data_IF_867131920186
#
_entry.id   IF_867131920186
#
_cell.length_a   1.000
_cell.length_b   1.000
_cell.length_c   1.000
_cell.angle_alpha   90.00
_cell.angle_beta   90.00
_cell.angle_gamma   90.00
#
_symmetry.space_group_name_H-M   'P 1'
#
loop_
_entity.id
_entity.type
_entity.pdbx_description
1 polymer ?
#
# COMPACT_ATOMS: atom_id res chain seq x y z
N UNK A 1 -13.51 -18.38 -25.82
CA UNK A 1 -13.55 -17.74 -24.44
C UNK A 1 -13.50 -15.93 -24.04
N UNK A 2 -14.25 -16.12 -23.32
CA UNK A 2 -15.23 -14.85 -23.19
C UNK A 2 -14.12 -13.86 -23.03
N UNK A 3 -13.34 -12.70 -23.73
CA UNK A 3 -12.21 -12.24 -23.33
C UNK A 3 -12.97 -11.04 -22.49
N UNK A 4 -12.78 -11.25 -20.89
CA UNK A 4 -12.83 -10.14 -20.52
C UNK A 4 -11.76 -9.40 -19.80
N UNK A 5 -11.49 -8.39 -20.04
CA UNK A 5 -10.11 -7.72 -19.52
C UNK A 5 -9.49 -7.90 -18.02
N UNK A 6 -8.36 -7.71 -17.86
CA UNK A 6 -7.96 -8.09 -16.44
C UNK A 6 -8.08 -6.82 -16.21
N UNK A 7 -8.37 -6.98 -14.36
CA UNK A 7 -8.48 -5.76 -13.72
C UNK A 7 -7.05 -5.00 -13.66
N UNK A 8 -5.72 -5.30 -13.68
CA UNK A 8 -4.40 -5.10 -13.81
C UNK A 8 -4.56 -4.02 -14.81
N UNK A 9 -5.39 -4.61 -16.59
CA UNK A 9 -5.28 -3.51 -17.80
C UNK A 9 -5.82 -2.27 -17.98
N UNK A 10 -6.90 -2.07 -16.63
CA UNK A 10 -7.78 -1.25 -16.71
C UNK A 10 -7.71 -0.80 -15.37
N UNK A 11 -7.48 -0.92 -14.21
CA UNK A 11 -7.18 -0.62 -12.75
C UNK A 11 -6.02 -1.27 -11.65
N UNK A 12 -5.32 -0.66 -11.29
CA UNK A 12 -4.80 -0.85 -10.41
C UNK A 12 -4.10 0.01 -8.99
N UNK A 13 -4.01 -0.89 -8.05
CA UNK A 13 -4.17 0.35 -6.80
C UNK A 13 -2.85 0.84 -6.05
N UNK A 14 -2.46 1.53 -7.19
CA UNK A 14 -0.74 2.29 -7.19
C UNK A 14 -0.74 2.74 -5.92
N UNK A 15 -1.34 4.01 -5.35
CA UNK A 15 -1.30 4.52 -4.15
C UNK A 15 -1.02 3.76 -3.04
N UNK A 16 -1.94 2.97 -2.65
CA UNK A 16 -1.78 2.18 -1.78
C UNK A 16 -0.45 1.29 -1.64
N UNK A 17 -0.49 0.22 -2.89
CA UNK A 17 0.55 0.14 -3.10
C UNK A 17 2.13 0.30 -2.98
N UNK A 18 2.32 1.72 -3.41
CA UNK A 18 3.44 2.44 -3.25
C UNK A 18 3.43 2.64 -1.61
N UNK A 19 2.56 3.53 -1.01
CA UNK A 19 2.53 3.45 0.67
C UNK A 19 2.84 2.67 1.39
N UNK A 20 1.97 1.39 0.74
CA UNK A 20 2.74 0.17 1.79
C UNK A 20 4.17 -0.43 1.46
N UNK A 21 4.59 0.08 0.32
CA UNK A 21 5.98 -1.11 0.05
C UNK A 21 6.81 0.15 0.83
N UNK A 22 6.95 1.38 0.40
CA UNK A 22 7.57 2.19 1.61
C UNK A 22 7.56 2.12 3.16
N UNK A 23 6.30 1.49 3.76
CA UNK A 23 6.15 1.13 5.31
C UNK A 23 7.08 -0.04 5.09
N UNK A 24 7.06 -0.90 4.06
CA UNK A 24 7.92 -2.43 4.62
C UNK A 24 8.90 -2.22 4.43
N UNK A 25 9.88 -1.07 3.82
CA UNK A 25 10.86 -0.70 3.53
C UNK A 25 11.88 0.02 5.25
N UNK A 26 10.75 0.54 6.11
CA UNK A 26 11.07 1.62 7.01
C UNK A 26 10.62 0.58 8.55
N UNK A 27 10.02 -0.77 8.61
CA UNK A 27 9.79 -1.85 9.42
C UNK A 27 11.60 -1.77 9.59
N UNK A 28 12.14 -1.78 10.71
CA UNK A 28 13.91 -2.17 11.17
C UNK A 28 13.98 -2.29 12.59
N UNK A 29 13.22 -2.96 12.59
CA UNK A 29 14.10 -3.80 14.21
C UNK A 29 14.62 -5.05 14.33
N UNK A 30 15.96 -5.08 14.96
CA UNK A 30 16.43 -6.80 15.18
C UNK A 30 16.81 -7.68 14.11
N UNK A 31 16.82 -7.12 12.74
CA UNK A 31 17.50 -7.79 11.97
C UNK A 31 18.89 -7.47 11.02
N UNK A 32 19.68 -8.68 11.13
CA UNK A 32 21.20 -8.48 10.22
C UNK A 32 20.97 -7.34 8.60
N UNK A 33 19.75 -7.74 7.66
CA UNK A 33 19.39 -6.82 6.72
C UNK A 33 18.76 -5.58 7.01
N UNK A 34 18.72 -4.66 8.82
CA UNK A 34 18.94 -3.43 8.66
C UNK A 34 20.32 -2.49 8.68
N UNK A 35 21.45 -3.52 8.65
CA UNK A 35 22.78 -2.86 8.48
C UNK A 35 23.02 -2.19 6.82
N UNK A 36 22.52 -2.69 5.93
CA UNK A 36 23.07 -1.88 4.68
C UNK A 36 21.24 -2.38 3.75
N UNK A 37 20.95 -0.96 3.36
CA UNK A 37 20.19 -1.51 2.49
C UNK A 37 20.24 -1.17 0.85
N UNK A 38 20.32 -2.66 0.30
CA UNK A 38 19.56 -2.59 -1.10
C UNK A 38 19.33 -1.71 -1.56
N UNK A 39 19.53 -0.80 -2.53
CA UNK A 39 18.84 -0.02 -3.14
C UNK A 39 17.96 -0.69 -4.22
N UNK A 40 17.84 -1.59 -4.33
CA UNK A 40 16.54 -2.41 -5.30
C UNK A 40 15.56 -3.83 -4.73
N UNK A 41 14.65 -3.66 -3.43
CA UNK A 41 14.17 -4.34 -2.93
C UNK A 41 12.44 -4.86 -4.14
N UNK A 42 12.31 -5.89 -4.20
CA UNK A 42 11.11 -6.37 -4.57
C UNK A 42 10.43 -5.93 -3.68
N UNK A 43 9.17 -5.16 -3.31
CA UNK A 43 8.30 -5.05 -2.24
C UNK A 43 7.54 -6.18 -2.34
N UNK A 44 7.11 -6.87 -1.14
CA UNK A 44 6.03 -7.74 -1.04
C UNK A 44 4.48 -7.65 -1.51
N UNK A 45 4.19 -5.62 -0.89
CA UNK A 45 2.90 -5.35 -0.93
C UNK A 45 2.74 -5.66 -2.47
N UNK A 46 3.98 -4.78 -3.32
CA UNK A 46 3.44 -4.67 -4.83
C UNK A 46 2.92 -5.95 -5.75
N UNK A 47 3.94 -6.82 -5.23
CA UNK A 47 3.89 -7.97 -5.42
C UNK A 47 2.15 -8.93 -5.05
N UNK A 48 1.68 -8.46 -4.14
CA UNK A 48 0.98 -9.04 -3.75
C UNK A 48 -0.49 -8.57 -4.91
N UNK A 49 -0.19 -7.19 -4.42
CA UNK A 49 -1.51 -6.70 -5.16
C UNK A 49 -1.54 -6.75 -6.96
N UNK A 50 0.08 -6.94 -7.20
CA UNK A 50 -0.34 -7.33 -9.00
C UNK A 50 -0.45 -8.44 -9.28
N UNK A 51 -0.57 -9.58 -8.47
CA UNK A 51 -0.73 -10.97 -8.33
C UNK A 51 -2.59 -10.99 -8.73
N UNK A 52 -2.82 -10.42 -7.63
CA UNK A 52 -4.34 -10.44 -7.26
C UNK A 52 -4.99 -9.31 -8.50
N UNK A 53 -4.37 -8.89 -9.15
CA UNK A 53 -5.12 -7.79 -9.84
C UNK A 53 -4.86 -8.57 -11.08
N UNK A 54 -3.99 -9.59 -11.52
CA UNK A 54 -3.99 -10.37 -12.45
C UNK A 54 -4.79 -11.54 -12.39
N UNK A 55 -5.29 -11.99 -11.11
CA UNK A 55 -6.07 -13.36 -11.39
C UNK A 55 -7.73 -12.80 -11.66
N UNK A 56 -8.31 -11.41 -10.84
CA UNK A 56 -9.57 -11.17 -11.10
C UNK A 56 -9.96 -10.71 -12.09
N UNK A 57 -11.12 -10.82 -12.79
CA UNK A 57 -11.65 -10.55 -13.96
C UNK A 57 -12.28 -9.07 -13.71
N UNK A 58 -12.11 -8.34 -14.84
CA UNK A 58 -12.71 -6.95 -14.75
C UNK A 58 -14.12 -7.00 -14.50
N UNK A 59 -15.21 -6.28 -13.30
CA UNK A 59 -16.48 -6.19 -13.25
C UNK A 59 -17.30 -5.60 -14.26
N UNK A 60 -16.77 -4.50 -15.08
CA UNK A 60 -17.54 -3.66 -16.10
C UNK A 60 -18.08 -2.13 -15.69
N UNK A 61 -17.81 -1.91 -14.49
CA UNK A 61 -18.64 -0.52 -13.98
C UNK A 61 -17.91 -0.41 -12.75
N UNK A 62 -17.46 0.75 -12.85
CA UNK A 62 -16.58 2.20 -12.08
C UNK A 62 -16.87 2.13 -10.45
N UNK A 63 -17.74 1.59 -10.31
CA UNK A 63 -18.64 1.73 -8.89
C UNK A 63 -17.99 0.29 -8.05
N UNK A 64 -18.10 -1.12 -8.52
CA UNK A 64 -17.19 -2.62 -8.59
C UNK A 64 -15.82 -2.39 -8.45
N UNK A 65 -15.50 -1.93 -9.46
CA UNK A 65 -13.71 -1.10 -9.56
C UNK A 65 -12.73 -0.76 -8.37
N UNK A 66 -13.87 0.60 -8.31
CA UNK A 66 -13.62 0.98 -7.25
C UNK A 66 -13.64 0.39 -5.32
N UNK A 67 -14.69 -0.41 -5.38
CA UNK A 67 -14.91 -1.30 -4.35
C UNK A 67 -13.61 -2.09 -4.05
N UNK A 68 -13.22 -3.13 -5.20
CA UNK A 68 -12.01 -3.88 -5.32
C UNK A 68 -10.54 -3.24 -5.36
N UNK A 69 -10.78 -1.99 -5.44
CA UNK A 69 -9.02 -1.49 -5.60
C UNK A 69 -9.21 -1.14 -3.86
N UNK A 70 -10.66 -0.77 -3.24
CA UNK A 70 -10.33 -0.31 -1.99
C UNK A 70 -9.84 -1.89 -0.70
N UNK A 71 -10.60 -2.84 -1.48
CA UNK A 71 -10.60 -4.30 -0.94
C UNK A 71 -9.02 -4.50 -0.81
N UNK A 72 -8.66 -4.53 -2.05
CA UNK A 72 -7.19 -4.77 -2.03
C UNK A 72 -5.92 -3.96 -1.64
N UNK A 73 -6.48 -2.73 -1.86
CA UNK A 73 -5.24 -1.54 -1.35
C UNK A 73 -5.93 -1.00 -0.11
N UNK A 74 -6.72 -1.53 0.37
CA UNK A 74 -7.26 -0.48 1.93
C UNK A 74 -7.35 0.74 1.11
N UNK A 75 -7.91 1.56 2.38
CA UNK A 75 -8.71 3.04 2.77
C UNK A 75 -7.14 4.03 2.49
N UNK A 76 -6.76 4.79 1.98
CA UNK A 76 -5.74 5.83 2.32
C UNK A 76 -6.26 6.76 3.47
N UNK A 77 -5.36 7.08 4.45
CA UNK A 77 -6.16 7.83 5.41
C UNK A 77 -4.80 8.84 5.69
N UNK A 78 -5.32 10.21 5.50
CA UNK A 78 -4.14 11.25 5.50
C UNK A 78 -4.25 11.79 7.50
N UNK A 79 -3.08 10.99 8.01
CA UNK A 79 -2.35 11.49 9.14
C UNK A 79 -2.00 12.99 9.30
N UNK A 80 -2.06 13.88 9.90
CA UNK A 80 -1.87 15.34 10.00
C UNK A 80 -0.65 15.11 11.00
N UNK A 81 0.82 15.09 11.42
CA UNK A 81 1.58 15.04 12.30
C UNK A 81 1.79 16.51 12.83
N UNK A 82 1.83 17.44 13.72
CA UNK A 82 2.62 18.78 13.58
C UNK A 82 4.06 18.14 14.45
N UNK A 83 5.19 18.64 13.54
CA UNK A 83 6.12 18.58 13.97
C UNK A 83 7.11 20.21 14.33
N UNK A 84 7.19 19.94 15.48
CA UNK A 84 8.79 21.27 15.47
C UNK A 84 9.42 21.07 15.01
N UNK A 85 9.95 21.79 14.05
CA UNK A 85 12.02 21.80 14.12
C UNK A 85 12.25 23.29 13.37
N UNK A 86 13.17 23.67 14.50
CA UNK A 86 13.60 24.56 14.55
C UNK A 86 13.12 25.87 15.21
N UNK A 87 12.29 25.91 15.45
CA UNK A 87 11.25 27.54 16.41
C UNK A 87 10.45 27.27 15.32
N UNK A 88 9.80 26.66 13.97
CA UNK A 88 8.74 26.58 12.82
C UNK A 88 8.11 25.15 13.04
N UNK A 89 6.63 25.48 13.33
CA UNK A 89 5.92 24.23 13.26
C UNK A 89 5.26 24.17 11.95
N UNK A 90 6.03 22.67 11.26
CA UNK A 90 5.09 22.58 10.21
C UNK A 90 4.63 21.64 10.14
N UNK A 91 3.45 21.43 9.58
CA UNK A 91 2.27 20.61 9.09
C UNK A 91 2.79 19.49 8.09
N UNK A 92 3.29 18.30 8.83
CA UNK A 92 3.92 17.14 7.59
C UNK A 92 3.00 16.18 7.58
N UNK A 93 2.00 16.63 6.10
CA UNK A 93 0.84 15.31 6.06
C UNK A 93 1.25 14.05 5.54
N UNK A 94 1.25 12.45 6.73
CA UNK A 94 1.76 11.59 6.49
C UNK A 94 0.60 10.74 5.84
N UNK A 95 0.51 10.27 4.45
CA UNK A 95 -0.69 9.10 4.28
C UNK A 95 -0.25 7.86 4.36
N UNK A 96 -1.25 7.35 5.32
CA UNK A 96 -1.34 5.85 5.47
C UNK A 96 -2.70 5.20 4.77
N UNK A 97 -2.36 3.57 4.84
CA UNK A 97 -3.15 2.90 4.24
C UNK A 97 -4.07 2.12 5.53
N UNK A 98 -5.30 2.43 5.50
CA UNK A 98 -5.87 1.12 6.31
C UNK A 98 -6.79 0.47 5.88
N UNK A 99 -6.28 -1.22 6.31
CA UNK A 99 -7.04 -1.85 5.50
C UNK A 99 -6.07 -3.54 5.12
N UNK A 100 -6.48 -4.21 5.26
CA UNK A 100 -5.68 -5.66 4.85
C UNK A 100 -6.24 -6.21 3.47
N UNK A 101 -5.13 -6.25 2.53
CA UNK A 101 -4.21 -7.45 1.64
C UNK A 101 -3.14 -7.44 1.45
N UNK A 102 -2.71 -6.36 1.24
CA UNK A 102 -1.10 -6.21 0.84
C UNK A 102 -0.07 -6.16 1.77
N UNK A 103 -0.62 -5.47 3.11
CA UNK A 103 0.17 -5.47 4.43
C UNK A 103 -0.09 -6.63 5.15
N UNK A 104 0.91 -7.83 4.84
CA UNK A 104 1.14 -9.05 5.44
C UNK A 104 0.63 -8.59 7.09
N UNK A 105 0.14 -9.00 7.71
CA UNK A 105 -0.73 -8.86 9.14
C UNK A 105 0.56 -8.38 10.23
N UNK A 106 0.15 -6.85 9.97
CA UNK A 106 1.00 -6.13 11.43
C UNK A 106 -0.49 -6.17 11.96
N UNK A 107 -0.61 -7.07 13.52
CA UNK A 107 -1.49 -6.45 14.22
C UNK A 107 -0.68 -4.83 14.79
N UNK A 108 -1.31 -4.05 14.04
CA UNK A 108 -1.14 -2.57 15.14
C UNK A 108 -1.67 -3.08 16.38
N UNK A 109 -0.67 -3.56 17.16
CA UNK A 109 -0.87 -2.93 18.56
C UNK A 109 -1.38 -1.84 19.37
N UNK A 110 -2.84 -1.67 19.23
CA UNK A 110 -2.71 -0.19 20.04
C UNK A 110 -1.88 0.17 21.59
N UNK A 111 -0.95 0.87 21.97
CA UNK A 111 -0.81 1.34 22.52
C UNK A 111 -1.39 2.52 23.78
#
# INVERSE_FOLDING_TARGET
MTDRPRLIEVAFPLKQASLDSVHEKNVRHGHISTLHIWPARRPLAACRAALIATLLPDPGTPEKRQELLEKIGGKVVTQVQMKKVGGKTIEVVKERTEGVSCTGGTRTAPT
#
